data_IF_322354528805
#
_entry.id   IF_322354528805
#
_cell.length_a   1.000
_cell.length_b   1.000
_cell.length_c   1.000
_cell.angle_alpha   90.00
_cell.angle_beta   90.00
_cell.angle_gamma   90.00
#
_symmetry.space_group_name_H-M   'P 1'
#
loop_
_entity.id
_entity.type
_entity.pdbx_description
1 polymer ?
#
# COMPACT_ATOMS: atom_id res chain seq x y z
N UNK A 1 15.57 -27.12 34.47
CA UNK A 1 14.33 -27.83 34.41
C UNK A 1 13.47 -26.79 34.90
N UNK A 2 12.64 -25.63 33.95
CA UNK A 2 11.01 -25.37 34.91
C UNK A 2 10.09 -26.17 34.88
N UNK A 3 9.86 -26.47 35.91
CA UNK A 3 8.54 -27.68 36.16
C UNK A 3 7.27 -26.66 36.21
N UNK A 4 6.78 -27.51 34.73
CA UNK A 4 5.80 -26.59 34.32
C UNK A 4 4.64 -27.42 35.38
N UNK A 5 4.71 -27.46 36.20
CA UNK A 5 3.48 -28.14 37.36
C UNK A 5 2.80 -27.24 37.99
N UNK A 6 1.66 -27.39 38.11
CA UNK A 6 0.53 -26.39 39.24
C UNK A 6 1.15 -27.09 41.07
N UNK A 7 1.60 -26.33 41.54
CA UNK A 7 2.52 -27.04 42.60
C UNK A 7 0.76 -27.27 43.85
N UNK A 8 -0.76 -26.99 43.94
CA UNK A 8 -1.49 -27.18 44.04
C UNK A 8 -2.37 -28.41 43.95
N UNK A 9 -1.97 -29.38 42.77
CA UNK A 9 -2.91 -30.17 41.55
C UNK A 9 -2.01 -31.26 40.90
N UNK A 10 -1.10 -30.65 40.73
CA UNK A 10 -0.37 -31.31 39.80
C UNK A 10 -0.09 -31.48 38.40
N UNK A 11 -1.02 -30.39 37.93
CA UNK A 11 -1.50 -29.96 36.24
C UNK A 11 -0.43 -29.37 35.84
N UNK A 12 -0.35 -30.28 34.88
CA UNK A 12 0.40 -29.30 33.67
C UNK A 12 0.21 -28.03 33.17
N UNK A 13 1.10 -26.83 33.63
CA UNK A 13 1.04 -25.38 32.85
C UNK A 13 1.32 -25.48 31.30
N UNK A 14 0.37 -24.71 30.77
CA UNK A 14 1.03 -24.80 29.39
C UNK A 14 1.79 -23.43 29.19
N UNK A 15 2.72 -22.59 29.23
CA UNK A 15 3.48 -22.29 29.15
C UNK A 15 3.22 -20.39 29.26
N UNK A 16 2.11 -20.20 28.89
CA UNK A 16 1.43 -18.91 29.07
C UNK A 16 0.48 -18.57 30.18
N UNK A 17 -0.63 -19.49 30.75
CA UNK A 17 -1.48 -19.42 31.90
C UNK A 17 -0.86 -18.88 32.70
N UNK A 18 -1.70 -17.47 33.45
CA UNK A 18 -1.55 -17.02 34.96
C UNK A 18 -2.23 -17.58 35.81
N UNK A 19 -3.40 -18.70 35.39
CA UNK A 19 -3.81 -19.42 36.35
C UNK A 19 -4.12 -20.82 36.15
N UNK A 20 -3.76 -21.80 36.77
CA UNK A 20 -4.51 -23.09 36.94
C UNK A 20 -5.76 -23.65 36.26
N UNK A 21 -5.94 -24.23 34.96
CA UNK A 21 -7.20 -24.32 34.61
C UNK A 21 -8.04 -25.41 35.67
N UNK A 22 -6.99 -26.40 35.91
CA UNK A 22 -7.89 -27.81 36.75
C UNK A 22 -8.11 -27.14 37.96
N UNK A 23 -7.63 -25.78 38.90
CA UNK A 23 -7.90 -25.72 40.25
C UNK A 23 -7.82 -24.19 40.71
N UNK A 24 -7.94 -23.73 39.54
CA UNK A 24 -7.93 -21.80 39.68
C UNK A 24 -6.51 -21.43 39.95
N UNK A 25 -6.00 -22.11 40.91
CA UNK A 25 -4.55 -21.18 41.58
C UNK A 25 -3.71 -20.94 40.37
N UNK A 26 -3.59 -19.44 40.87
CA UNK A 26 -2.56 -18.03 40.15
C UNK A 26 -0.76 -18.84 40.45
N UNK A 27 -0.64 -18.69 39.20
CA UNK A 27 1.52 -19.30 39.29
C UNK A 27 1.62 -17.95 40.23
N UNK A 28 2.81 -18.51 41.24
CA UNK A 28 3.27 -17.53 41.50
C UNK A 28 4.51 -17.24 40.69
N UNK A 29 5.01 -16.40 40.22
CA UNK A 29 5.97 -15.72 39.10
C UNK A 29 7.01 -15.50 40.66
N UNK A 30 8.27 -15.89 40.65
CA UNK A 30 8.47 -15.40 41.44
C UNK A 30 9.93 -14.46 40.65
N UNK A 31 9.33 -13.12 40.37
CA UNK A 31 9.43 -12.03 39.78
C UNK A 31 10.28 -11.05 40.91
N UNK A 32 11.25 -11.48 41.70
CA UNK A 32 12.31 -10.17 42.11
C UNK A 32 13.84 -10.79 41.96
N UNK A 33 14.01 -9.82 40.48
CA UNK A 33 15.21 -9.18 39.93
C UNK A 33 15.00 -8.88 38.28
N UNK A 34 14.49 -7.50 38.41
CA UNK A 34 15.08 -6.86 37.27
C UNK A 34 15.60 -6.10 38.02
N UNK A 35 16.69 -6.61 38.34
CA UNK A 35 17.82 -5.71 38.25
C UNK A 35 19.43 -6.32 37.46
N UNK A 36 19.31 -6.68 36.55
CA UNK A 36 20.60 -6.51 35.67
C UNK A 36 20.54 -5.70 34.34
N UNK A 37 21.05 -4.84 34.51
CA UNK A 37 22.06 -4.50 32.96
C UNK A 37 21.21 -4.55 31.56
N UNK A 38 20.00 -4.44 31.24
CA UNK A 38 20.17 -3.70 29.99
C UNK A 38 20.77 -2.57 29.49
N UNK A 39 22.27 -2.68 29.44
CA UNK A 39 22.75 -2.05 28.24
C UNK A 39 21.94 -2.73 27.07
N UNK A 40 20.79 -1.56 26.60
CA UNK A 40 20.01 -2.13 25.45
C UNK A 40 20.96 -1.22 24.70
N UNK A 41 22.16 -2.31 23.73
CA UNK A 41 22.40 -1.98 22.62
C UNK A 41 21.32 -1.78 21.88
N UNK A 42 20.35 -0.45 21.89
CA UNK A 42 19.39 -0.29 21.33
C UNK A 42 20.37 -0.17 19.37
N UNK A 43 19.92 -1.51 19.42
CA UNK A 43 20.01 -1.95 17.63
C UNK A 43 19.24 -1.00 17.00
N UNK A 44 19.88 0.18 16.49
CA UNK A 44 19.56 0.87 15.72
C UNK A 44 18.35 0.24 15.11
N UNK A 45 17.17 0.10 14.51
CA UNK A 45 16.16 0.30 13.29
C UNK A 45 17.15 0.32 12.26
N UNK A 46 16.95 -0.47 10.84
CA UNK A 46 16.86 -0.87 10.09
C UNK A 46 16.92 0.54 9.19
N UNK A 47 17.67 1.03 8.42
CA UNK A 47 17.12 2.33 7.98
C UNK A 47 16.02 2.47 7.10
N UNK A 48 15.29 1.17 6.39
CA UNK A 48 13.68 1.38 6.30
C UNK A 48 13.03 1.13 7.33
N UNK A 49 13.26 0.83 8.43
CA UNK A 49 11.65 1.13 9.52
C UNK A 49 12.53 3.04 9.81
N UNK A 50 13.23 3.45 10.05
CA UNK A 50 13.20 5.03 9.76
C UNK A 50 12.60 5.64 8.75
N UNK A 51 12.37 5.32 7.68
CA UNK A 51 11.43 5.44 6.43
C UNK A 51 10.55 5.29 6.86
N UNK A 52 9.71 4.24 7.12
CA UNK A 52 8.22 3.75 7.53
C UNK A 52 7.64 4.18 8.67
N UNK A 53 8.67 5.08 9.75
CA UNK A 53 8.36 5.93 10.55
C UNK A 53 8.00 7.14 10.41
N UNK A 54 8.71 7.68 9.28
CA UNK A 54 8.73 9.18 8.82
C UNK A 54 7.32 9.09 8.21
N UNK A 55 6.71 8.04 6.53
CA UNK A 55 6.00 7.92 5.97
C UNK A 55 4.58 7.56 7.08
N UNK A 56 4.22 6.54 7.44
CA UNK A 56 3.57 6.60 9.05
C UNK A 56 3.01 7.94 9.34
N UNK A 57 3.88 8.62 10.05
CA UNK A 57 3.11 9.69 10.52
C UNK A 57 2.87 11.01 9.47
N UNK A 58 3.75 10.76 8.43
CA UNK A 58 3.06 11.61 7.60
C UNK A 58 1.86 10.92 7.11
N UNK A 59 1.62 10.09 6.80
CA UNK A 59 0.10 9.62 6.72
C UNK A 59 -0.61 10.13 7.68
N UNK A 60 -0.75 9.69 8.88
CA UNK A 60 -1.53 10.23 10.19
C UNK A 60 -2.09 11.47 10.04
N UNK A 61 -0.90 12.17 9.59
CA UNK A 61 -1.35 13.79 9.19
C UNK A 61 -2.00 14.46 8.41
N UNK A 62 -1.91 13.70 7.25
CA UNK A 62 -2.57 14.14 5.49
C UNK A 62 -3.34 13.03 4.96
N UNK A 63 -4.02 12.18 6.04
CA UNK A 63 -5.12 11.62 5.49
C UNK A 63 -4.99 10.37 4.61
N UNK A 64 -3.81 9.80 4.51
CA UNK A 64 -3.77 9.02 3.20
C UNK A 64 -3.89 7.50 3.39
N UNK A 65 -2.86 6.54 2.30
CA UNK A 65 -3.07 5.15 3.06
C UNK A 65 -1.70 4.92 2.85
N UNK A 66 -1.05 3.48 3.24
CA UNK A 66 0.03 3.12 2.63
C UNK A 66 0.25 1.55 2.63
N UNK A 67 0.87 1.22 1.86
CA UNK A 67 1.14 -0.12 1.42
C UNK A 67 2.91 -0.33 1.71
N UNK A 68 2.76 -1.10 2.50
CA UNK A 68 4.33 -1.49 2.55
C UNK A 68 4.72 -3.27 2.90
N UNK A 69 5.85 -3.46 1.85
CA UNK A 69 6.12 -4.38 1.12
C UNK A 69 7.39 -4.95 1.41
N UNK A 70 7.19 -5.98 2.16
CA UNK A 70 8.75 -7.07 1.69
C UNK A 70 9.23 -7.46 1.09
N UNK A 71 8.25 -8.20 0.46
CA UNK A 71 8.53 -9.50 -0.39
C UNK A 71 6.88 -9.47 -1.50
N UNK A 72 7.08 -9.71 -2.64
CA UNK A 72 5.82 -9.80 -3.86
C UNK A 72 4.65 -10.76 -3.10
N UNK A 73 5.42 -11.79 -2.16
CA UNK A 73 4.22 -12.65 -1.60
C UNK A 73 3.98 -12.18 0.03
N UNK A 74 4.79 -10.74 0.56
CA UNK A 74 4.01 -10.64 1.67
C UNK A 74 4.32 -9.24 2.30
N UNK A 75 3.06 -8.30 2.53
CA UNK A 75 2.98 -6.87 2.75
C UNK A 75 1.99 -6.94 3.87
N UNK A 76 2.03 -5.80 3.99
CA UNK A 76 1.20 -5.19 5.12
C UNK A 76 0.79 -3.44 4.43
N UNK A 77 -0.66 -3.80 4.74
CA UNK A 77 -1.24 -2.70 4.13
C UNK A 77 -1.88 -1.67 5.48
N UNK A 78 -1.88 -0.69 5.24
CA UNK A 78 -2.29 0.96 6.22
C UNK A 78 -3.18 1.42 5.34
N UNK A 79 -4.75 0.98 6.23
CA UNK A 79 -5.70 1.72 6.01
C UNK A 79 -6.28 3.11 6.72
N UNK A 80 -6.59 4.24 6.51
CA UNK A 80 -7.57 4.80 7.52
C UNK A 80 -8.74 4.71 6.92
N UNK A 81 -9.79 4.29 8.20
CA UNK A 81 -11.50 4.15 7.66
C UNK A 81 -11.62 5.58 7.90
N UNK A 82 -12.95 5.54 7.52
CA UNK A 82 -13.46 7.21 7.99
C UNK A 82 -13.91 7.42 9.50
N UNK A 83 -13.56 6.29 10.30
CA UNK A 83 -13.17 6.98 11.78
C UNK A 83 -12.02 7.09 12.25
N UNK A 84 -11.48 7.73 13.10
CA UNK A 84 -10.83 8.11 13.55
C UNK A 84 -9.59 6.64 13.96
N UNK A 85 -9.36 5.59 13.52
CA UNK A 85 -8.80 4.58 13.69
C UNK A 85 -7.75 4.46 12.66
N UNK A 86 -6.57 3.65 12.73
CA UNK A 86 -5.44 3.40 11.64
C UNK A 86 -5.81 1.64 11.66
N UNK A 87 -6.51 1.01 10.60
CA UNK A 87 -6.37 -0.55 10.45
C UNK A 87 -4.95 -0.95 9.42
N UNK A 88 -4.98 -1.83 9.95
CA UNK A 88 -3.30 -2.47 9.12
C UNK A 88 -3.89 -3.91 9.01
N UNK A 89 -3.71 -4.36 8.00
CA UNK A 89 -3.82 -5.67 7.86
C UNK A 89 -2.29 -7.00 7.29
N UNK A 90 -2.23 -7.60 7.48
CA UNK A 90 -1.27 -8.27 7.21
C UNK A 90 -1.91 -9.26 5.76
N UNK A 91 -1.38 -9.35 4.95
CA UNK A 91 -1.54 -10.27 3.68
C UNK A 91 -0.50 -11.09 3.49
N UNK A 92 -0.59 -12.06 3.05
CA UNK A 92 0.35 -13.62 2.58
C UNK A 92 -0.23 -13.83 1.40
N UNK A 93 0.08 -14.04 0.16
CA UNK A 93 0.11 -14.73 -0.96
C UNK A 93 0.20 -15.76 -0.85
N UNK A 94 0.75 -16.53 -0.23
CA UNK A 94 1.61 -17.93 0.08
C UNK A 94 0.27 -18.98 0.48
N UNK A 95 -0.27 -19.89 -0.58
CA UNK A 95 -0.79 -20.52 -0.25
C UNK A 95 -0.76 -21.98 0.26
N UNK A 96 0.01 -21.96 1.54
CA UNK A 96 1.11 -23.35 1.93
C UNK A 96 0.60 -23.90 3.35
N UNK A 97 -0.48 -24.52 3.69
CA UNK A 97 -1.82 -24.55 4.52
C UNK A 97 -1.41 -24.86 5.99
N UNK A 98 -0.12 -25.59 5.94
CA UNK A 98 0.35 -25.76 7.32
C UNK A 98 1.46 -25.12 7.86
N UNK A 99 2.16 -24.48 7.76
CA UNK A 99 3.20 -23.37 7.75
C UNK A 99 1.91 -22.06 8.13
N UNK A 100 1.21 -21.75 7.53
CA UNK A 100 -0.25 -20.75 8.13
C UNK A 100 -0.56 -21.14 9.14
N UNK A 101 -1.02 -22.40 9.78
CA UNK A 101 -1.96 -22.85 10.88
C UNK A 101 -1.03 -22.31 12.26
N UNK A 102 0.18 -22.49 12.25
CA UNK A 102 1.23 -22.60 13.37
C UNK A 102 1.26 -20.73 13.51
N UNK A 103 1.96 -19.98 12.00
CA UNK A 103 1.74 -18.46 12.14
C UNK A 103 0.70 -18.20 12.68
N UNK A 104 -0.53 -18.72 11.86
CA UNK A 104 -1.77 -17.87 12.49
C UNK A 104 -2.30 -17.69 14.36
N UNK A 105 -1.95 -18.72 14.61
CA UNK A 105 -2.10 -19.02 16.19
C UNK A 105 -1.13 -17.51 16.97
N UNK A 106 0.01 -17.81 16.28
CA UNK A 106 0.79 -16.76 17.06
C UNK A 106 0.34 -15.22 16.88
N UNK A 107 0.06 -14.74 15.24
CA UNK A 107 -0.46 -13.68 14.78
C UNK A 107 -1.44 -13.61 15.60
N UNK A 108 -2.28 -14.48 15.80
CA UNK A 108 -3.96 -14.21 16.84
C UNK A 108 -3.49 -13.97 18.16
N UNK A 109 -2.80 -14.18 18.59
CA UNK A 109 -2.02 -14.36 20.18
C UNK A 109 -1.47 -12.68 20.28
N UNK A 110 -1.36 -12.01 18.87
CA UNK A 110 -0.67 -10.29 19.57
C UNK A 110 -2.26 -9.51 18.84
N UNK A 111 -3.22 -10.26 18.84
CA UNK A 111 -4.55 -9.63 19.19
C UNK A 111 -5.14 -8.84 17.56
N UNK A 112 -4.56 -9.64 16.73
CA UNK A 112 -4.84 -9.57 15.05
C UNK A 112 -6.44 -10.37 15.28
N UNK A 113 -7.31 -10.30 14.26
CA UNK A 113 -8.26 -10.50 13.84
C UNK A 113 -8.36 -11.26 12.31
N UNK A 114 -9.42 -12.23 12.33
CA UNK A 114 -9.19 -12.19 10.78
C UNK A 114 -10.35 -12.54 10.20
N UNK A 115 -9.86 -11.80 8.96
CA UNK A 115 -11.16 -11.08 8.29
C UNK A 115 -12.59 -12.03 8.19
N UNK A 116 -13.49 -11.32 7.67
CA UNK A 116 -14.73 -12.74 7.47
C UNK A 116 -14.79 -13.69 6.19
N UNK A 117 -13.24 -13.63 5.29
CA UNK A 117 -13.10 -14.28 4.23
C UNK A 117 -11.66 -15.33 5.11
N UNK A 118 -11.60 -15.13 6.28
CA UNK A 118 -10.77 -16.16 6.52
C UNK A 118 -9.28 -15.97 5.58
N UNK A 119 -9.14 -15.12 5.61
CA UNK A 119 -7.92 -14.88 4.06
C UNK A 119 -6.97 -13.96 4.89
N UNK A 120 -7.24 -12.99 5.61
CA UNK A 120 -6.27 -11.70 6.33
C UNK A 120 -6.19 -11.60 7.56
N UNK A 121 -5.21 -11.22 8.36
CA UNK A 121 -5.23 -10.97 9.80
C UNK A 121 -5.52 -8.93 9.58
N UNK A 122 -6.47 -8.05 10.27
CA UNK A 122 -6.24 -7.36 10.68
C UNK A 122 -6.40 -6.66 12.54
N UNK A 123 -5.75 -5.43 12.74
CA UNK A 123 -5.95 -5.26 13.72
C UNK A 123 -6.24 -3.61 13.76
N UNK A 124 -6.77 -2.66 14.52
CA UNK A 124 -7.36 -1.91 14.63
C UNK A 124 -6.84 -0.98 16.20
N UNK A 125 -6.70 0.23 15.51
CA UNK A 125 -6.02 1.51 16.66
C UNK A 125 -6.32 2.80 16.68
N UNK A 126 -7.19 3.33 17.49
CA UNK A 126 -7.93 4.43 17.66
C UNK A 126 -6.35 5.50 18.35
N UNK A 127 -5.32 4.83 19.44
CA UNK A 127 -4.04 5.96 19.28
C UNK A 127 -2.90 5.54 18.12
N UNK A 128 -2.97 7.28 17.84
CA UNK A 128 -2.37 7.80 16.95
C UNK A 128 -0.96 7.73 16.97
N UNK A 129 -1.11 8.38 18.92
CA UNK A 129 0.80 9.16 19.32
C UNK A 129 2.14 8.19 18.68
N UNK A 130 3.14 8.44 18.60
CA UNK A 130 4.61 8.08 17.89
C UNK A 130 4.19 7.11 18.70
N UNK A 131 4.35 7.10 19.93
CA UNK A 131 4.32 5.93 20.53
C UNK A 131 3.61 4.32 19.81
N UNK A 132 2.82 4.61 19.81
CA UNK A 132 1.69 3.43 19.90
C UNK A 132 1.98 3.38 17.83
N UNK A 133 2.75 4.06 16.75
CA UNK A 133 2.91 3.83 15.97
C UNK A 133 4.50 3.25 15.87
N UNK A 134 5.41 3.13 16.43
CA UNK A 134 6.45 2.58 16.97
C UNK A 134 6.25 1.02 17.43
N UNK A 135 5.25 0.53 17.68
CA UNK A 135 4.61 -0.59 18.73
C UNK A 135 4.10 -0.91 16.95
N UNK A 136 3.62 -0.39 16.27
CA UNK A 136 2.48 -1.46 15.26
C UNK A 136 4.22 -1.98 14.71
N UNK A 137 5.43 -0.73 14.31
CA UNK A 137 6.41 -1.10 13.64
C UNK A 137 6.89 -2.16 14.31
N UNK A 138 7.40 -2.51 15.28
CA UNK A 138 7.94 -3.10 15.96
C UNK A 138 7.44 -4.47 16.18
N UNK A 139 6.03 -4.11 16.07
CA UNK A 139 5.24 -5.51 15.53
C UNK A 139 5.06 -6.05 14.39
N UNK A 140 5.13 -5.43 13.73
CA UNK A 140 5.27 -5.93 12.02
C UNK A 140 6.61 -6.34 11.91
N UNK A 141 7.55 -5.59 12.50
CA UNK A 141 9.37 -6.59 12.55
C UNK A 141 8.92 -7.45 13.22
N UNK A 142 8.04 -7.66 14.11
CA UNK A 142 8.19 -9.07 14.58
C UNK A 142 7.50 -10.16 13.84
N UNK A 143 6.69 -10.07 13.47
CA UNK A 143 5.69 -10.93 12.43
C UNK A 143 6.56 -11.09 11.29
N UNK A 144 7.04 -10.46 10.71
CA UNK A 144 7.54 -10.92 9.32
C UNK A 144 9.11 -11.45 9.78
N UNK A 145 9.82 -11.12 10.83
CA UNK A 145 10.89 -12.00 11.20
C UNK A 145 11.09 -12.97 11.91
N UNK A 146 9.83 -13.11 12.53
CA UNK A 146 10.19 -14.17 14.18
C UNK A 146 9.01 -15.56 13.66
N UNK A 147 7.85 -14.80 12.99
CA UNK A 147 6.47 -15.65 12.51
C UNK A 147 7.04 -15.67 11.05
N UNK A 148 7.06 -15.00 10.59
CA UNK A 148 7.32 -15.72 8.64
C UNK A 148 8.80 -15.62 8.03
N UNK A 149 9.57 -15.22 9.01
CA UNK A 149 10.96 -16.12 9.15
C UNK A 149 11.58 -15.29 7.45
N UNK A 150 11.10 -13.77 7.26
CA UNK A 150 11.70 -13.28 6.52
C UNK A 150 13.02 -12.50 6.83
N UNK A 151 13.69 -12.47 5.76
CA UNK A 151 14.95 -11.81 6.00
C UNK A 151 15.45 -10.42 6.30
N UNK A 152 16.23 -10.04 7.29
CA UNK A 152 16.06 -8.44 7.36
C UNK A 152 17.00 -8.02 6.60
N UNK A 153 18.05 -8.77 5.54
CA UNK A 153 18.25 -7.90 4.30
C UNK A 153 16.89 -7.71 3.35
N UNK A 154 16.23 -7.77 3.23
CA UNK A 154 15.11 -7.83 2.19
C UNK A 154 14.47 -6.71 2.36
N UNK A 155 14.23 -5.67 1.56
CA UNK A 155 13.98 -3.92 1.70
C UNK A 155 12.89 -3.95 1.79
N UNK A 156 12.07 -3.39 2.46
CA UNK A 156 10.84 -2.57 2.70
C UNK A 156 10.77 -1.97 1.19
N UNK A 157 9.76 -2.35 0.28
CA UNK A 157 9.27 -1.30 -0.65
C UNK A 157 7.88 -1.24 -0.40
N UNK A 158 8.05 0.29 -0.20
CA UNK A 158 6.82 1.03 -0.58
C UNK A 158 6.28 1.06 -1.61
N UNK A 159 5.38 -0.03 -2.14
CA UNK A 159 5.05 0.52 -3.86
C UNK A 159 4.52 1.62 -3.62
N UNK A 160 4.33 2.34 -5.18
CA UNK A 160 4.17 3.62 -4.77
C UNK A 160 2.18 3.64 -4.88
N UNK A 161 1.07 3.96 -3.84
CA UNK A 161 0.01 4.03 -3.34
C UNK A 161 -0.88 4.47 -5.08
N UNK A 162 -0.34 3.75 -6.18
CA UNK A 162 -1.47 4.55 -7.09
C UNK A 162 -2.09 3.74 -8.31
N UNK A 163 -2.08 2.50 -8.11
CA UNK A 163 -3.00 1.53 -9.04
C UNK A 163 -4.44 0.90 -8.37
N UNK A 164 -3.84 0.70 -7.04
CA UNK A 164 -5.04 -0.08 -6.31
C UNK A 164 -6.42 0.61 -5.74
N UNK A 165 -5.95 2.02 -4.96
CA UNK A 165 -6.87 2.70 -4.84
C UNK A 165 -7.88 3.49 -6.03
N UNK A 166 -7.16 3.50 -7.25
CA UNK A 166 -7.80 4.13 -8.33
C UNK A 166 -8.60 3.32 -8.68
N UNK A 167 -8.63 1.91 -8.92
CA UNK A 167 -9.80 0.72 -9.65
C UNK A 167 -10.73 0.63 -8.81
N UNK A 168 -10.50 0.69 -7.12
CA UNK A 168 -11.37 0.34 -6.34
C UNK A 168 -12.30 1.57 -5.87
N UNK A 169 -12.27 3.24 -6.51
CA UNK A 169 -13.24 4.28 -6.16
C UNK A 169 -13.59 4.25 -7.30
N UNK A 170 -13.36 3.96 -8.04
CA UNK A 170 -13.73 3.64 -9.91
C UNK A 170 -15.15 2.65 -9.73
N UNK A 171 -15.06 1.20 -9.04
CA UNK A 171 -15.84 0.29 -9.38
C UNK A 171 -17.02 1.04 -8.25
N UNK A 172 -17.15 1.78 -7.06
CA UNK A 172 -17.53 1.84 -6.39
C UNK A 172 -18.90 3.06 -6.61
N UNK A 173 -18.49 3.91 -7.50
CA UNK A 173 -19.40 4.99 -8.02
C UNK A 173 -20.52 4.23 -9.58
N UNK A 174 -19.95 3.53 -9.86
CA UNK A 174 -20.29 3.06 -10.91
C UNK A 174 -21.46 1.83 -10.88
N UNK A 175 -21.57 1.28 -9.61
CA UNK A 175 -22.98 0.35 -9.07
C UNK A 175 -23.89 1.22 -8.40
N UNK A 176 -23.88 2.41 -8.23
CA UNK A 176 -25.17 3.06 -7.50
C UNK A 176 -26.15 3.98 -9.03
N UNK A 177 -25.62 3.60 -10.04
CA UNK A 177 -26.63 3.96 -11.02
C UNK A 177 -27.01 3.34 -11.74
N UNK A 178 -28.06 2.08 -12.18
CA UNK A 178 -28.78 1.49 -12.70
C UNK A 178 -30.38 0.96 -11.80
N UNK A 179 -30.92 1.66 -12.17
CA UNK A 179 -32.87 2.07 -11.80
C UNK A 179 -32.99 2.86 -13.10
N UNK A 180 -33.47 2.26 -14.16
CA UNK A 180 -33.99 2.82 -15.32
C UNK A 180 -35.41 2.67 -15.51
N UNK A 181 -35.98 3.78 -15.03
CA UNK A 181 -37.84 3.96 -15.57
C UNK A 181 -37.48 5.11 -16.37
N UNK A 182 -38.40 4.62 -17.72
CA UNK A 182 -38.41 5.78 -18.63
C UNK A 182 -39.32 6.67 -17.95
N UNK A 183 -39.08 8.28 -18.41
CA UNK A 183 -40.05 9.35 -18.59
C UNK A 183 -40.68 9.89 -19.15
N UNK A 184 -41.76 10.17 -19.04
CA UNK A 184 -42.97 11.13 -20.25
C UNK A 184 -42.19 12.31 -20.71
N UNK A 185 -42.94 12.96 -22.33
CA UNK A 185 -42.22 13.99 -22.54
C UNK A 185 -42.27 15.15 -21.20
N UNK A 186 -42.87 15.73 -20.68
CA UNK A 186 -42.80 16.98 -19.83
C UNK A 186 -41.75 16.62 -19.14
N UNK A 187 -41.19 15.49 -18.44
CA UNK A 187 -40.21 15.15 -17.15
C UNK A 187 -38.77 15.53 -17.89
N UNK A 188 -38.79 15.69 -19.37
CA UNK A 188 -36.88 15.75 -19.46
C UNK A 188 -36.60 17.25 -19.41
N UNK A 189 -37.19 18.14 -19.49
CA UNK A 189 -37.15 19.34 -19.13
C UNK A 189 -36.72 19.84 -18.15
N UNK A 190 -37.45 19.35 -17.01
CA UNK A 190 -37.07 19.34 -15.51
C UNK A 190 -36.01 18.95 -15.27
N UNK A 191 -35.38 17.36 -15.67
CA UNK A 191 -34.34 16.74 -15.20
C UNK A 191 -32.94 17.92 -15.84
N UNK A 192 -33.35 18.02 -17.25
CA UNK A 192 -31.72 18.80 -17.95
C UNK A 192 -32.05 20.43 -17.41
N UNK A 193 -32.83 20.95 -16.36
CA UNK A 193 -32.20 22.31 -16.00
C UNK A 193 -31.92 21.67 -14.65
N UNK A 194 -32.39 20.64 -14.17
CA UNK A 194 -31.55 20.37 -12.87
C UNK A 194 -30.48 19.46 -12.93
N UNK A 195 -30.03 19.43 -13.90
CA UNK A 195 -28.76 18.31 -14.01
C UNK A 195 -27.62 19.65 -14.13
N UNK A 196 -28.21 20.77 -14.87
CA UNK A 196 -27.37 21.84 -15.42
C UNK A 196 -27.11 23.09 -13.94
N UNK A 197 -28.32 23.20 -12.97
CA UNK A 197 -28.52 23.48 -11.61
C UNK A 197 -27.25 22.90 -11.35
N UNK A 198 -27.43 21.68 -10.98
CA UNK A 198 -26.25 20.79 -10.02
C UNK A 198 -24.89 21.45 -10.39
N UNK A 199 -24.46 21.09 -11.66
CA UNK A 199 -23.36 21.60 -12.30
C UNK A 199 -22.91 22.43 -12.04
N UNK A 200 -23.78 23.72 -12.60
CA UNK A 200 -23.18 24.60 -11.89
C UNK A 200 -23.32 25.09 -10.10
N UNK A 201 -23.84 24.43 -9.54
CA UNK A 201 -23.70 24.74 -7.87
C UNK A 201 -22.06 23.49 -8.15
N UNK A 202 -21.84 22.31 -8.62
CA UNK A 202 -20.61 21.74 -8.05
C UNK A 202 -19.45 22.80 -8.69
N UNK A 203 -19.34 23.37 -9.80
CA UNK A 203 -18.26 24.24 -10.57
C UNK A 203 -17.98 25.49 -9.45
N UNK A 204 -19.50 26.13 -8.98
CA UNK A 204 -19.19 27.06 -8.14
C UNK A 204 -18.81 27.08 -6.80
N UNK A 205 -19.22 25.37 -6.20
CA UNK A 205 -18.61 25.23 -4.94
C UNK A 205 -17.00 24.38 -4.86
N UNK A 206 -16.48 24.38 -6.17
CA UNK A 206 -15.14 24.25 -6.06
C UNK A 206 -14.04 25.13 -5.38
N UNK A 207 -13.65 24.51 -4.05
CA UNK A 207 -12.58 25.40 -3.97
C UNK A 207 -11.62 25.97 -4.87
N UNK A 208 -10.66 27.42 -4.94
CA UNK A 208 -9.81 27.93 -5.53
C UNK A 208 -8.57 26.96 -5.71
N UNK A 209 -8.07 26.04 -4.15
CA UNK A 209 -6.77 24.87 -4.33
C UNK A 209 -7.78 23.48 -5.26
N UNK A 210 -8.57 23.05 -5.71
CA UNK A 210 -8.73 22.06 -6.35
C UNK A 210 -9.27 22.50 -7.36
N UNK A 211 -9.45 23.68 -7.66
CA UNK A 211 -9.10 24.40 -9.57
C UNK A 211 -7.64 24.40 -9.74
N UNK A 212 -6.94 25.01 -9.31
CA UNK A 212 -5.71 24.75 -9.33
C UNK A 212 -4.62 23.29 -9.23
N UNK A 213 -5.52 22.43 -8.70
CA UNK A 213 -4.82 20.86 -8.44
C UNK A 213 -5.72 20.07 -9.90
N UNK A 214 -6.43 20.47 -10.33
CA UNK A 214 -7.57 20.02 -11.63
C UNK A 214 -6.33 20.69 -12.47
N UNK A 215 -6.47 21.59 -13.25
CA UNK A 215 -5.19 22.33 -13.89
C UNK A 215 -4.09 22.07 -14.03
N UNK A 216 -3.50 21.68 -12.71
CA UNK A 216 -2.36 21.44 -13.06
C UNK A 216 -2.16 19.60 -13.29
N UNK A 217 -3.07 19.00 -13.17
CA UNK A 217 -3.09 17.71 -13.53
C UNK A 217 -3.58 17.61 -15.20
N UNK A 218 -4.23 18.69 -15.47
CA UNK A 218 -4.62 18.64 -17.02
C UNK A 218 -3.20 18.94 -17.71
N UNK A 219 -2.40 19.83 -17.36
CA UNK A 219 -1.64 20.28 -18.01
C UNK A 219 -0.43 18.89 -18.19
N UNK A 220 -0.38 18.35 -17.15
CA UNK A 220 0.67 17.06 -16.55
C UNK A 220 -0.24 16.16 -18.19
N UNK A 221 -1.14 15.95 -17.95
CA UNK A 221 -2.30 15.21 -18.52
C UNK A 221 -1.96 15.19 -20.43
N UNK A 222 -2.01 16.27 -21.06
CA UNK A 222 -1.65 16.96 -21.78
C UNK A 222 -0.27 16.68 -22.66
N UNK A 223 0.44 15.99 -22.09
CA UNK A 223 2.01 15.63 -22.35
C UNK A 223 1.61 13.99 -23.06
N UNK A 224 0.25 13.30 -22.74
CA UNK A 224 0.57 12.34 -22.40
C UNK A 224 -0.58 12.16 -24.34
N UNK A 225 -0.37 10.80 -24.97
CA UNK A 225 -1.19 10.52 -26.31
C UNK A 225 -2.93 10.25 -25.09
N UNK A 226 -3.74 10.93 -25.94
CA UNK A 226 -5.13 10.40 -25.64
C UNK A 226 -5.89 9.33 -25.70
N UNK A 227 -4.59 8.02 -27.01
CA UNK A 227 -5.22 7.33 -27.52
C UNK A 227 -4.80 5.67 -26.74
N UNK A 228 -4.02 5.84 -26.37
CA UNK A 228 -2.70 5.00 -25.62
C UNK A 228 -2.26 4.98 -24.36
N UNK A 229 -1.88 6.23 -24.05
CA UNK A 229 -1.77 6.84 -22.97
C UNK A 229 -0.54 6.78 -22.50
N UNK A 230 0.68 6.83 -23.84
CA UNK A 230 1.95 7.05 -23.92
C UNK A 230 2.54 8.18 -23.99
N UNK A 231 3.63 8.54 -23.18
CA UNK A 231 4.39 10.05 -22.87
C UNK A 231 4.86 10.46 -24.09
N UNK A 232 4.26 11.22 -25.30
CA UNK A 232 4.52 11.57 -26.39
C UNK A 232 6.15 11.94 -26.78
N UNK A 233 6.65 12.79 -25.81
CA UNK A 233 8.02 13.34 -25.91
C UNK A 233 8.71 12.09 -25.46
N UNK A 234 8.42 11.26 -25.57
CA UNK A 234 9.38 10.11 -24.70
C UNK A 234 9.18 8.83 -25.67
N UNK A 235 8.05 9.03 -26.25
CA UNK A 235 8.12 8.00 -27.43
C UNK A 235 8.75 8.41 -28.24
N UNK A 236 9.26 10.16 -28.80
CA UNK A 236 9.66 10.37 -30.02
C UNK A 236 11.40 10.33 -29.64
N UNK A 237 11.28 10.04 -28.28
CA UNK A 237 12.90 10.23 -28.05
C UNK A 237 13.30 8.57 -27.60
N UNK A 238 12.10 7.47 -27.16
CA UNK A 238 13.22 6.02 -27.52
C UNK A 238 12.90 5.81 -28.93
N UNK A 239 11.85 5.71 -29.70
CA UNK A 239 11.75 5.21 -30.92
C UNK A 239 13.16 5.73 -31.59
N UNK A 240 14.03 6.04 -32.03
CA UNK A 240 14.57 6.66 -32.84
C UNK A 240 15.92 5.72 -32.32
N UNK A 241 16.13 5.58 -31.19
CA UNK A 241 17.23 5.05 -30.73
C UNK A 241 17.32 2.70 -30.41
N UNK A 242 16.21 2.80 -31.15
CA UNK A 242 15.75 1.20 -30.93
C UNK A 242 16.58 1.08 -32.59
N UNK A 243 16.98 -0.31 -32.35
CA UNK A 243 17.56 -1.01 -33.33
C UNK A 243 16.61 -0.71 -34.62
N UNK A 244 15.28 -1.39 -34.15
CA UNK A 244 14.29 -1.53 -35.40
C UNK A 244 12.96 -0.60 -34.89
N UNK A 245 13.14 1.20 -35.22
CA UNK A 245 12.43 1.89 -34.96
C UNK A 245 11.07 1.61 -35.22
N UNK A 246 10.55 0.98 -36.32
CA UNK A 246 9.19 0.30 -36.54
C UNK A 246 8.74 -0.90 -36.08
N UNK A 247 9.46 -1.26 -34.57
CA UNK A 247 9.22 -2.29 -33.86
C UNK A 247 8.90 -2.03 -32.77
N UNK A 248 8.40 -0.72 -32.55
CA UNK A 248 8.15 -0.27 -31.04
C UNK A 248 6.55 0.06 -30.79
N UNK A 249 6.03 -1.01 -29.76
CA UNK A 249 4.73 -1.24 -29.16
C UNK A 249 4.83 -0.60 -27.50
N UNK A 250 3.78 0.01 -27.80
CA UNK A 250 3.56 1.16 -26.50
C UNK A 250 2.51 -0.36 -25.52
N UNK A 251 3.03 -0.16 -24.39
CA UNK A 251 2.14 -1.01 -23.26
C UNK A 251 1.69 -0.51 -22.08
N UNK A 252 2.34 0.49 -21.77
CA UNK A 252 2.15 1.17 -20.61
C UNK A 252 2.82 2.31 -19.94
N UNK A 253 2.19 3.34 -18.97
CA UNK A 253 3.13 4.37 -19.33
C UNK A 253 2.79 5.00 -17.47
N UNK A 254 3.75 5.17 -16.46
CA UNK A 254 3.17 5.61 -15.42
C UNK A 254 3.72 6.96 -15.20
N UNK A 255 3.22 7.81 -14.02
CA UNK A 255 4.56 8.99 -13.47
C UNK A 255 4.04 9.08 -12.46
N UNK A 256 5.42 9.67 -11.61
CA UNK A 256 5.76 10.53 -10.87
C UNK A 256 5.48 12.13 -10.72
N UNK A 257 4.78 12.80 -9.82
CA UNK A 257 5.20 14.38 -10.01
C UNK A 257 6.36 14.41 -8.96
N UNK A 258 7.28 15.28 -9.10
CA UNK A 258 8.43 15.60 -8.60
C UNK A 258 8.38 17.14 -8.63
N UNK A 259 7.45 17.60 -8.66
CA UNK A 259 7.74 19.24 -8.52
C UNK A 259 7.55 20.28 -9.83
N UNK A 260 8.89 20.33 -10.40
CA UNK A 260 9.02 20.91 -11.67
C UNK A 260 9.63 19.97 -12.68
N UNK A 261 9.23 18.53 -12.27
CA UNK A 261 9.55 17.66 -13.56
C UNK A 261 8.54 16.74 -13.09
N UNK A 262 8.54 15.77 -13.86
CA UNK A 262 7.85 14.16 -13.87
C UNK A 262 8.94 12.88 -13.63
N UNK A 263 8.81 12.18 -13.22
CA UNK A 263 9.40 11.02 -13.42
C UNK A 263 8.32 10.12 -14.27
N UNK A 264 8.53 10.04 -15.35
CA UNK A 264 8.32 9.36 -16.50
C UNK A 264 8.91 7.62 -16.43
N UNK A 265 7.96 6.32 -15.86
CA UNK A 265 8.00 4.74 -16.30
C UNK A 265 6.95 4.35 -17.80
N UNK A 266 8.11 3.62 -18.87
CA UNK A 266 7.24 3.33 -20.03
C UNK A 266 7.53 2.12 -20.37
N UNK A 267 6.58 1.52 -20.16
CA UNK A 267 6.87 -0.06 -21.02
C UNK A 267 6.42 -0.16 -21.97
N UNK A 268 7.72 -0.54 -23.01
CA UNK A 268 6.59 -0.84 -24.25
C UNK A 268 7.67 -2.19 -24.79
N UNK A 269 7.16 -2.73 -26.23
CA UNK A 269 7.86 -3.66 -26.83
C UNK A 269 8.77 -3.61 -27.59
N UNK A 270 9.81 -3.96 -28.12
CA UNK A 270 10.79 -3.60 -29.60
C UNK A 270 11.47 -5.15 -29.92
N UNK A 271 11.66 -4.97 -30.94
CA UNK A 271 12.45 -6.16 -31.59
C UNK A 271 14.47 -5.65 -31.29
N UNK A 272 14.53 -6.85 -30.95
CA UNK A 272 16.36 -7.56 -30.39
C UNK A 272 16.76 -7.47 -32.01
N UNK A 273 18.13 -7.58 -31.43
CA UNK A 273 19.47 -8.12 -32.47
C UNK A 273 19.22 -9.41 -33.21
N UNK A 274 18.30 -10.25 -32.17
CA UNK A 274 18.09 -11.35 -33.32
C UNK A 274 16.41 -12.02 -33.73
N UNK A 275 15.82 -10.66 -33.99
CA UNK A 275 15.01 -10.11 -34.26
C UNK A 275 13.83 -10.74 -33.74
N UNK A 276 13.65 -11.27 -32.15
CA UNK A 276 12.65 -11.76 -31.25
C UNK A 276 11.79 -10.41 -30.42
N UNK A 277 11.13 -10.33 -29.47
CA UNK A 277 10.59 -9.42 -29.72
C UNK A 277 10.54 -9.19 -27.93
N UNK A 278 11.41 -8.41 -27.48
CA UNK A 278 11.82 -8.20 -26.17
C UNK A 278 10.51 -6.91 -25.34
N UNK A 279 10.05 -7.53 -24.24
CA UNK A 279 10.12 -6.47 -22.83
C UNK A 279 11.10 -5.74 -22.69
N UNK A 280 10.67 -3.58 -22.81
CA UNK A 280 11.50 -2.79 -22.28
C UNK A 280 11.18 -1.92 -21.82
N UNK A 281 12.13 -1.47 -20.89
CA UNK A 281 11.49 -0.33 -19.88
C UNK A 281 11.79 1.58 -20.15
N UNK A 282 11.89 2.27 -20.52
CA UNK A 282 11.70 3.51 -20.37
C UNK A 282 11.83 4.41 -19.36
N UNK A 283 12.88 4.86 -18.49
CA UNK A 283 13.00 5.54 -17.53
C UNK A 283 13.88 7.08 -17.55
N UNK A 284 12.71 8.13 -17.69
CA UNK A 284 13.28 9.02 -17.62
C UNK A 284 12.36 10.42 -16.87
N UNK A 285 13.15 11.32 -16.52
CA UNK A 285 12.97 12.30 -16.13
C UNK A 285 12.72 13.62 -17.11
N UNK A 286 11.47 14.04 -17.39
CA UNK A 286 10.95 14.65 -17.98
C UNK A 286 10.33 16.54 -17.40
N UNK A 287 10.87 17.53 -18.41
CA UNK A 287 10.49 19.10 -17.82
C UNK A 287 8.89 19.09 -17.81
N UNK A 288 8.01 19.11 -16.70
CA UNK A 288 6.64 19.12 -16.52
C UNK A 288 5.83 20.21 -17.00
N UNK A 289 6.57 21.24 -17.58
CA UNK A 289 6.22 22.50 -18.41
C UNK A 289 6.25 22.19 -19.64
N UNK A 290 6.81 22.08 -20.77
CA UNK A 290 6.88 21.37 -21.54
C UNK A 290 6.68 20.02 -21.81
N UNK A 291 6.80 18.85 -21.03
CA UNK A 291 7.22 17.28 -21.52
C UNK A 291 9.07 16.87 -22.12
N UNK A 292 9.62 18.01 -22.07
CA UNK A 292 10.85 17.94 -23.02
C UNK A 292 11.44 16.40 -21.81
N UNK A 293 12.21 15.70 -22.38
CA UNK A 293 13.17 14.61 -22.05
C UNK A 293 14.47 15.28 -21.18
N UNK A 294 14.62 15.28 -20.27
CA UNK A 294 15.40 15.81 -19.53
C UNK A 294 16.82 14.74 -19.47
N UNK A 295 16.65 13.62 -19.30
CA UNK A 295 17.11 12.28 -19.31
C UNK A 295 16.09 11.54 -19.30
N UNK A 296 17.02 9.92 -19.80
CA UNK A 296 16.45 9.02 -20.25
C UNK A 296 17.41 7.43 -20.00
N UNK A 297 17.17 6.10 -19.19
CA UNK A 297 17.63 4.96 -19.55
C UNK A 297 16.51 3.76 -19.52
N UNK A 298 16.79 3.51 -20.94
CA UNK A 298 17.05 1.92 -21.55
C UNK A 298 16.94 1.29 -21.09
N UNK A 299 16.21 0.27 -20.38
CA UNK A 299 16.65 -1.47 -20.18
C UNK A 299 15.96 -2.86 -20.78
N UNK A 300 15.82 -3.08 -20.92
CA UNK A 300 15.64 -4.50 -21.74
C UNK A 300 15.50 -5.84 -20.76
N UNK A 301 14.62 -6.61 -20.73
CA UNK A 301 14.66 -7.88 -19.70
C UNK A 301 15.54 -9.40 -20.59
#
# INVERSE_FOLDING_TARGET
MNNNFCNACGAKFYSLEKFCPNCGTKRETTDNSIESNKKSHSKSLPEGYKELKQRISHLVKNKGFIVASLLEEYYIQFLKEDSDFLYYEIVTSANNSKITQQMDAEVEALGYKVNKEGTNYYKTTDDLSITSINNIIEEAHHIFHNIYKVDSDEKFSFEEQIQLVSDTMLASHNEASSVSSEPTSNQKYGCIIGIILLAAIGYYSQSPSEKAADKARQDIESKFSAWDGSHIKLVEYVKPRLRDPSSFEHVETTYIDKGDEIFVTMHFRCKNGFNGVNNCYAYAYCDKATGEVLSCKIMDE
#
